data_IF_033078261481
#
_entry.id   IF_033078261481
#
_cell.length_a   1.000
_cell.length_b   1.000
_cell.length_c   1.000
_cell.angle_alpha   90.00
_cell.angle_beta   90.00
_cell.angle_gamma   90.00
#
_symmetry.space_group_name_H-M   'P 1'
#
loop_
_entity.id
_entity.type
_entity.pdbx_description
1 polymer ?
#
# COMPACT_ATOMS: atom_id res chain seq x y z
N UNK A 1 -9.04 -4.03 7.75
CA UNK A 1 -9.51 -4.28 6.68
C UNK A 1 -8.99 -4.22 5.30
N UNK A 2 -8.97 -5.36 4.57
CA UNK A 2 -8.07 -5.15 3.48
C UNK A 2 -8.66 -4.87 2.29
N UNK A 3 -8.05 -3.59 1.70
CA UNK A 3 -9.19 -3.20 0.33
C UNK A 3 -8.41 -3.53 -0.89
N UNK A 4 -8.92 -3.71 -1.69
CA UNK A 4 -8.11 -4.29 -3.40
C UNK A 4 -8.68 -3.39 -4.19
N UNK A 5 -7.96 -2.42 -4.30
CA UNK A 5 -8.54 -1.49 -5.78
C UNK A 5 -8.00 -1.99 -7.39
N UNK A 6 -9.12 -2.03 -8.08
CA UNK A 6 -8.40 -2.95 -9.34
C UNK A 6 -8.41 -1.73 -10.98
N UNK A 7 -8.37 -1.00 -10.26
CA UNK A 7 -8.44 0.17 -11.10
C UNK A 7 -7.49 0.82 -10.99
N UNK A 8 -6.09 0.18 -11.07
CA UNK A 8 -4.48 0.50 -10.95
C UNK A 8 -3.82 -0.81 -11.55
N UNK A 9 -3.21 -0.97 -12.13
CA UNK A 9 -2.09 -1.56 -12.82
C UNK A 9 -1.43 -2.82 -12.00
N UNK A 10 -1.60 -2.76 -10.72
CA UNK A 10 -1.43 -3.62 -9.69
C UNK A 10 -1.95 -4.10 -8.67
N UNK A 11 -2.02 -4.98 -7.98
CA UNK A 11 -2.67 -5.44 -6.92
C UNK A 11 -1.31 -5.00 -5.63
N UNK A 12 -2.38 -4.47 -4.68
CA UNK A 12 -2.30 -3.96 -3.28
C UNK A 12 -2.78 -4.08 -1.99
N UNK A 13 -2.24 -4.28 -1.01
CA UNK A 13 -2.63 -4.66 0.51
C UNK A 13 -2.50 -3.35 1.17
N UNK A 14 -3.61 -2.94 2.11
CA UNK A 14 -3.12 -1.77 2.56
C UNK A 14 -3.70 -2.00 3.93
N UNK A 15 -2.88 -1.86 5.03
CA UNK A 15 -3.01 -2.15 6.68
C UNK A 15 -2.63 -0.75 7.44
N UNK A 16 -3.05 -1.03 8.57
CA UNK A 16 -2.92 0.53 9.26
C UNK A 16 -1.66 0.08 10.37
N UNK A 17 -0.32 0.58 10.68
CA UNK A 17 0.21 0.42 11.49
C UNK A 17 -0.09 1.20 13.05
N UNK A 18 -0.44 0.38 13.53
CA UNK A 18 -0.75 0.95 14.76
C UNK A 18 0.48 1.55 16.26
N UNK A 19 1.25 1.33 16.04
CA UNK A 19 2.53 1.78 16.36
C UNK A 19 2.92 3.48 15.85
N UNK A 20 3.16 3.84 14.64
CA UNK A 20 3.52 4.54 14.23
C UNK A 20 2.08 5.19 13.47
N UNK A 21 0.92 4.60 13.58
CA UNK A 21 -0.24 5.16 13.31
C UNK A 21 -0.68 5.79 11.48
N UNK A 22 0.48 4.73 10.86
CA UNK A 22 0.50 4.92 9.34
C UNK A 22 -0.09 4.19 8.43
N UNK A 23 -0.80 4.37 7.14
CA UNK A 23 -0.82 3.12 6.73
C UNK A 23 0.12 2.60 6.04
N UNK A 24 0.42 1.42 5.50
CA UNK A 24 1.12 0.54 4.95
C UNK A 24 0.36 0.12 3.96
N UNK A 25 1.01 0.57 2.89
CA UNK A 25 -0.03 0.19 1.46
C UNK A 25 1.61 -1.08 0.94
N UNK A 26 1.40 -2.15 0.35
CA UNK A 26 1.96 -3.57 0.12
C UNK A 26 1.72 -4.09 -1.54
N UNK A 27 2.53 -4.23 -2.55
CA UNK A 27 2.55 -4.97 -3.56
C UNK A 27 1.54 -6.58 -2.90
N UNK A 28 0.69 -7.18 -3.81
CA UNK A 28 0.33 -7.97 -3.76
C UNK A 28 1.29 -9.06 -4.59
N UNK A 29 2.59 -8.61 -4.65
CA UNK A 29 3.42 -9.97 -5.16
C UNK A 29 4.47 -10.88 -4.77
N UNK A 30 4.09 -12.36 -5.23
CA UNK A 30 5.11 -12.93 -4.42
C UNK A 30 6.70 -13.06 -4.93
N UNK A 31 7.05 -11.51 -5.95
CA UNK A 31 8.87 -11.47 -5.93
C UNK A 31 8.84 -10.45 -5.66
N UNK A 32 8.23 -9.62 -4.79
CA UNK A 32 8.60 -8.38 -4.65
C UNK A 32 7.95 -7.72 -3.37
N UNK A 33 8.77 -7.48 -2.04
CA UNK A 33 8.46 -6.63 -0.86
C UNK A 33 7.99 -5.22 -1.03
N UNK A 34 8.05 -4.95 -2.17
CA UNK A 34 7.67 -3.25 -2.20
C UNK A 34 6.69 -2.37 -1.63
N UNK A 35 6.44 -1.70 -0.21
CA UNK A 35 5.60 -1.48 0.69
C UNK A 35 5.95 0.27 0.23
N UNK A 36 4.61 1.23 0.70
CA UNK A 36 5.57 2.33 1.25
C UNK A 36 4.01 2.84 2.62
N UNK A 37 4.59 3.81 3.02
CA UNK A 37 3.90 4.44 4.20
C UNK A 37 3.36 5.63 3.97
N UNK A 38 2.03 5.79 4.62
CA UNK A 38 1.59 7.43 4.17
C UNK A 38 0.07 7.61 5.58
N UNK A 39 0.35 8.88 5.62
CA UNK A 39 -0.71 9.05 6.62
C UNK A 39 -2.21 8.71 6.41
N UNK A 40 -2.36 8.77 5.12
CA UNK A 40 -4.04 8.51 4.70
C UNK A 40 -3.08 6.91 3.64
N UNK A 41 -4.49 6.49 3.46
CA UNK A 41 -4.43 5.24 2.27
C UNK A 41 -4.14 5.64 1.41
N UNK A 42 -4.04 6.84 0.48
CA UNK A 42 -4.30 7.61 -1.14
C UNK A 42 -2.86 7.75 -0.70
N UNK A 43 -2.29 8.65 0.13
CA UNK A 43 -1.10 8.57 0.45
C UNK A 43 -0.17 7.54 0.54
N UNK A 44 -0.24 6.27 1.20
CA UNK A 44 0.27 5.08 1.15
C UNK A 44 0.43 4.85 -0.65
N UNK A 45 -0.74 4.78 -0.80
CA UNK A 45 -0.75 3.68 -2.12
C UNK A 45 -0.28 5.06 -3.48
N UNK A 46 -0.11 5.65 -3.17
CA UNK A 46 0.29 7.12 -4.41
C UNK A 46 1.85 6.52 -4.31
N UNK A 47 2.54 7.11 -3.00
CA UNK A 47 4.00 6.74 -2.70
C UNK A 47 4.07 5.51 -3.19
N UNK A 48 3.22 3.55 -3.24
CA UNK A 48 3.45 2.87 -3.37
C UNK A 48 3.89 2.80 -4.92
N UNK A 49 2.58 3.34 -5.83
CA UNK A 49 2.45 3.50 -7.49
C UNK A 49 3.97 4.24 -7.80
N UNK A 50 4.50 5.49 -6.85
CA UNK A 50 6.11 6.18 -7.36
C UNK A 50 7.29 5.18 -7.21
N UNK A 51 7.15 3.51 -6.47
CA UNK A 51 8.39 3.07 -6.51
C UNK A 51 7.66 1.57 -6.69
N UNK A 52 6.97 1.11 -7.35
CA UNK A 52 6.34 -0.26 -8.07
C UNK A 52 6.26 0.26 -9.33
#
# INVERSE_FOLDING_TARGET
MTFTNNTKNFKYTVSLDTSTNLFKASLVDPTSSLSSLGNTIEEAVYNLEAIA
#
